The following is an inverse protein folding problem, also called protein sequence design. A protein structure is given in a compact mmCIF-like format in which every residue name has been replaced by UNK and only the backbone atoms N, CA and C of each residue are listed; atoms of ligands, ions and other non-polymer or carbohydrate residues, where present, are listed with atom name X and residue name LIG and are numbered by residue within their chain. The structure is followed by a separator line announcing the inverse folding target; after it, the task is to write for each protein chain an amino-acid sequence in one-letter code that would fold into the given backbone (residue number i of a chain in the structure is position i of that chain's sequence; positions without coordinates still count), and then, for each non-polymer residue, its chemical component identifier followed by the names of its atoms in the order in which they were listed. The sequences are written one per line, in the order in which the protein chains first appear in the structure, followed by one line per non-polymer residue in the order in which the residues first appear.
data_IF_930982378631
#
_entry.id   IF_930982378631
#
_cell.length_a   1.000
_cell.length_b   1.000
_cell.length_c   1.000
_cell.angle_alpha   90.00
_cell.angle_beta   90.00
_cell.angle_gamma   90.00
#
_symmetry.space_group_name_H-M   'P 1'
#
loop_
_entity.id
_entity.type
_entity.pdbx_description
1 polymer ?
#
# COMPACT_ATOMS: atom_id res chain seq x y z
N UNK A 1 -19.77 -25.69 -22.62
CA UNK A 1 -18.45 -26.32 -21.47
C UNK A 1 -18.17 -25.20 -20.99
N UNK A 2 -18.52 -25.84 -19.53
CA UNK A 2 -19.10 -25.20 -18.44
C UNK A 2 -17.36 -24.90 -17.01
N UNK A 3 -17.49 -23.97 -16.45
CA UNK A 3 -17.41 -24.23 -14.75
C UNK A 3 -17.43 -23.04 -13.65
N UNK A 4 -17.95 -22.42 -12.68
CA UNK A 4 -18.42 -23.73 -11.38
C UNK A 4 -18.86 -22.87 -10.58
N UNK A 5 -19.82 -22.91 -10.08
CA UNK A 5 -20.43 -22.22 -8.80
C UNK A 5 -19.23 -22.15 -7.94
N UNK A 6 -19.69 -20.91 -6.93
CA UNK A 6 -18.87 -21.16 -5.45
C UNK A 6 -20.50 -21.23 -4.60
N UNK A 7 -20.70 -22.24 -4.22
CA UNK A 7 -21.11 -22.55 -2.92
C UNK A 7 -20.61 -22.16 -1.92
N UNK A 8 -21.36 -21.54 -0.87
CA UNK A 8 -20.33 -21.56 0.75
C UNK A 8 -21.33 -20.44 1.41
N UNK A 9 -22.41 -20.64 2.04
CA UNK A 9 -22.60 -19.39 3.16
C UNK A 9 -22.24 -20.39 3.98
N UNK A 10 -21.83 -19.07 5.06
CA UNK A 10 -22.02 -19.38 6.51
C UNK A 10 -22.84 -18.26 6.82
N UNK A 11 -23.29 -18.47 7.57
CA UNK A 11 -24.36 -17.27 8.59
C UNK A 11 -23.60 -16.80 9.70
N UNK A 12 -23.90 -15.36 9.58
CA UNK A 12 -23.89 -14.78 10.69
C UNK A 12 -24.77 -13.87 10.82
N UNK A 13 -26.07 -14.51 11.70
CA UNK A 13 -27.12 -13.44 12.32
C UNK A 13 -26.52 -13.15 13.85
N UNK A 14 -26.31 -11.97 14.01
CA UNK A 14 -26.25 -10.94 15.31
C UNK A 14 -26.95 -9.50 14.80
N UNK A 15 -27.78 -8.78 15.82
CA UNK A 15 -28.33 -7.77 14.63
C UNK A 15 -26.75 -6.71 15.20
N UNK A 16 -26.66 -5.88 14.28
CA UNK A 16 -26.31 -4.56 14.32
C UNK A 16 -26.12 -4.15 12.92
N UNK A 17 -26.67 -3.14 12.42
CA UNK A 17 -26.84 -2.75 10.89
C UNK A 17 -25.38 -2.00 10.78
N UNK A 18 -24.49 -2.38 9.66
CA UNK A 18 -23.25 -1.76 9.39
C UNK A 18 -23.06 -0.63 9.96
N UNK A 19 -23.88 0.26 10.08
CA UNK A 19 -23.84 1.66 9.76
C UNK A 19 -23.39 2.28 11.25
N UNK A 20 -24.17 1.36 12.36
CA UNK A 20 -24.17 1.88 13.22
C UNK A 20 -22.52 1.38 14.12
N UNK A 21 -21.93 0.53 14.05
CA UNK A 21 -20.72 0.23 13.87
C UNK A 21 -19.59 1.31 12.72
N UNK A 22 -19.92 1.75 12.04
CA UNK A 22 -18.82 2.61 11.92
C UNK A 22 -18.97 4.29 12.09
N UNK A 23 -20.02 5.00 13.05
CA UNK A 23 -20.19 6.10 13.79
C UNK A 23 -18.84 6.48 14.61
N UNK A 24 -18.31 5.28 14.97
CA UNK A 24 -17.12 5.98 16.44
C UNK A 24 -15.84 5.15 15.62
N UNK A 25 -15.89 4.98 14.11
CA UNK A 25 -14.30 5.28 14.01
C UNK A 25 -13.39 6.29 13.46
N UNK A 26 -13.25 6.77 13.76
CA UNK A 26 -12.51 8.14 14.23
C UNK A 26 -11.89 8.13 12.68
N UNK A 27 -12.64 9.27 11.72
CA UNK A 27 -12.51 9.33 10.41
C UNK A 27 -11.11 9.44 9.94
N UNK A 28 -10.62 9.07 8.99
CA UNK A 28 -9.19 8.39 9.18
C UNK A 28 -8.60 9.73 8.35
N UNK A 29 -9.22 10.81 8.39
CA UNK A 29 -8.42 12.77 8.59
C UNK A 29 -8.13 12.98 9.76
N UNK A 30 -9.27 12.74 10.68
CA UNK A 30 -9.07 13.07 12.14
C UNK A 30 -7.90 12.91 13.38
N UNK A 31 -7.62 11.73 12.57
CA UNK A 31 -6.05 11.40 13.65
C UNK A 31 -5.12 12.06 13.34
N UNK A 32 -4.57 12.79 14.03
CA UNK A 32 -3.45 13.86 14.16
C UNK A 32 -1.93 12.35 13.58
N UNK A 33 -1.92 11.52 14.11
CA UNK A 33 -0.96 10.80 14.58
C UNK A 33 -1.16 9.86 12.51
N UNK A 34 -2.42 9.83 12.45
CA UNK A 34 -1.97 9.78 10.83
C UNK A 34 -1.65 10.69 9.46
N UNK A 35 -1.84 11.96 10.12
CA UNK A 35 -1.08 12.93 9.59
C UNK A 35 0.22 12.98 9.25
N UNK A 36 0.72 12.85 10.80
CA UNK A 36 2.40 12.74 10.89
C UNK A 36 2.79 11.68 10.29
N UNK A 37 2.42 10.77 9.82
CA UNK A 37 2.68 9.43 9.38
C UNK A 37 3.27 9.28 7.74
N UNK A 38 1.92 10.31 7.59
CA UNK A 38 1.42 10.21 5.35
C UNK A 38 2.50 11.12 5.45
N UNK A 39 3.30 11.89 6.13
CA UNK A 39 3.87 13.46 5.56
C UNK A 39 5.16 13.18 5.95
N UNK A 40 5.63 12.24 6.93
CA UNK A 40 7.00 11.24 6.74
C UNK A 40 7.05 10.17 5.67
N UNK A 41 5.79 9.42 5.29
CA UNK A 41 5.96 8.55 3.76
C UNK A 41 6.23 9.31 2.89
N UNK A 42 5.60 10.62 2.71
CA UNK A 42 6.20 11.50 1.45
C UNK A 42 7.48 11.54 1.18
N UNK A 43 7.87 12.02 2.69
CA UNK A 43 9.80 12.53 2.62
C UNK A 43 10.44 11.59 2.69
N UNK A 44 10.10 10.47 3.00
CA UNK A 44 10.50 8.93 2.58
C UNK A 44 10.78 8.61 1.53
N UNK A 45 10.02 8.86 0.59
CA UNK A 45 9.57 8.23 -0.55
C UNK A 45 10.55 9.05 -1.69
N UNK A 46 10.26 10.43 -1.34
CA UNK A 46 11.34 11.91 -2.36
C UNK A 46 12.55 11.35 -2.01
N UNK A 47 12.99 10.54 -1.24
CA UNK A 47 14.82 9.74 -1.22
C UNK A 47 14.49 8.60 -1.86
N UNK A 48 13.59 8.09 -2.44
CA UNK A 48 13.67 6.47 -3.17
C UNK A 48 13.85 7.09 -4.42
N UNK A 49 14.53 6.18 -5.69
CA UNK A 49 15.27 6.07 -6.63
C UNK A 49 13.51 6.58 -7.28
N UNK A 50 13.99 7.48 -8.40
CA UNK A 50 12.69 7.75 -9.15
C UNK A 50 11.36 6.88 -9.43
N UNK A 51 11.89 5.73 -10.22
CA UNK A 51 11.18 5.26 -10.78
C UNK A 51 10.32 3.97 -9.75
N UNK A 52 10.92 3.78 -8.01
CA UNK A 52 10.71 3.25 -7.05
C UNK A 52 9.42 3.82 -6.74
N UNK A 53 9.99 5.32 -6.16
CA UNK A 53 9.03 6.10 -5.76
C UNK A 53 7.70 6.64 -6.76
N UNK A 54 7.86 6.94 -7.82
CA UNK A 54 6.96 6.43 -8.97
C UNK A 54 5.70 5.37 -8.92
N UNK A 55 6.14 3.96 -8.97
CA UNK A 55 5.39 2.82 -9.00
C UNK A 55 4.77 2.83 -7.45
N UNK A 56 5.33 3.08 -6.10
CA UNK A 56 4.84 3.38 -5.37
C UNK A 56 3.25 4.72 -4.68
N UNK A 57 3.53 5.48 -5.30
CA UNK A 57 2.80 6.34 -5.60
C UNK A 57 1.87 6.25 -6.38
N UNK A 58 2.05 5.86 -7.69
CA UNK A 58 0.85 5.01 -8.64
C UNK A 58 0.53 3.88 -8.00
N UNK A 59 0.97 3.09 -7.40
CA UNK A 59 0.18 2.42 -6.22
C UNK A 59 -0.94 2.40 -5.30
N UNK A 60 -0.57 3.64 -4.47
CA UNK A 60 -0.27 3.70 -3.18
C UNK A 60 -1.56 4.66 -3.01
N UNK A 61 -1.74 5.90 -3.98
CA UNK A 61 -2.46 7.03 -3.69
C UNK A 61 -3.43 7.24 -5.14
N UNK A 62 -3.06 6.80 -6.26
CA UNK A 62 -3.89 6.64 -7.57
C UNK A 62 -4.04 4.96 -7.48
N UNK A 63 -4.10 4.00 -6.51
CA UNK A 63 -4.89 2.99 -6.93
C UNK A 63 -4.76 1.81 -8.10
N UNK A 64 -3.82 2.50 -8.94
CA UNK A 64 -3.24 1.93 -9.96
C UNK A 64 -3.05 0.04 -9.95
N UNK A 65 -3.27 -0.72 -10.49
CA UNK A 65 -2.96 -1.71 -10.80
C UNK A 65 -1.50 -2.17 -11.34
N UNK A 66 -0.82 -3.45 -10.93
CA UNK A 66 0.63 -3.72 -11.82
C UNK A 66 1.07 -3.44 -13.83
N UNK A 67 -0.39 -3.44 -13.69
CA UNK A 67 -0.73 -3.72 -15.40
C UNK A 67 -0.72 -1.84 -15.71
N UNK A 68 -1.43 -1.63 -15.09
CA UNK A 68 -1.70 -0.31 -15.66
C UNK A 68 -0.56 0.63 -15.31
N UNK A 69 0.25 0.37 -14.09
CA UNK A 69 1.94 1.54 -13.97
C UNK A 69 2.38 0.66 -14.89
N UNK A 70 2.63 -0.76 -15.31
CA UNK A 70 3.87 -1.19 -16.30
C UNK A 70 3.30 -0.62 -17.77
N UNK A 71 2.23 -0.36 -18.01
CA UNK A 71 1.80 0.48 -19.38
C UNK A 71 2.22 2.43 -19.37
N UNK A 72 1.94 2.77 -18.14
CA UNK A 72 2.45 4.31 -17.80
C UNK A 72 3.58 4.35 -17.99
N UNK A 73 4.75 3.76 -17.31
CA UNK A 73 6.29 3.64 -17.11
C UNK A 73 7.07 2.64 -18.44
N UNK A 74 5.99 2.35 -19.11
CA UNK A 74 6.25 1.87 -19.95
C UNK A 74 7.84 0.79 -19.71
N UNK A 75 7.13 -0.36 -18.88
CA UNK A 75 7.50 -1.60 -17.94
C UNK A 75 6.93 -2.94 -18.49
N UNK A 76 8.03 -4.04 -18.30
CA UNK A 76 7.05 -4.84 -17.83
C UNK A 76 5.92 -4.90 -16.09
N UNK A 77 5.00 -5.78 -16.14
CA UNK A 77 4.38 -5.79 -15.03
C UNK A 77 4.81 -6.61 -13.71
N UNK A 78 5.83 -7.78 -14.07
CA UNK A 78 6.95 -7.95 -13.30
C UNK A 78 7.79 -6.98 -12.75
N UNK A 79 8.54 -5.88 -13.57
CA UNK A 79 9.34 -4.94 -13.18
C UNK A 79 8.54 -4.19 -12.64
N UNK A 80 7.16 -3.57 -12.72
CA UNK A 80 6.57 -3.00 -11.29
C UNK A 80 6.24 -3.35 -10.59
N UNK A 81 6.15 -5.28 -10.27
CA UNK A 81 5.81 -5.80 -9.09
C UNK A 81 7.39 -5.82 -8.43
N UNK A 82 7.70 -5.48 -8.97
CA UNK A 82 9.79 -5.76 -7.92
C UNK A 82 9.91 -4.55 -7.78
N UNK A 83 9.84 -3.34 -8.54
CA UNK A 83 10.05 -2.02 -7.82
C UNK A 83 9.33 -1.55 -7.01
N UNK A 84 7.77 -2.03 -6.75
CA UNK A 84 7.00 -2.06 -5.82
C UNK A 84 7.54 -2.57 -4.39
N UNK A 85 8.03 -3.65 -4.35
CA UNK A 85 8.64 -4.46 -3.50
C UNK A 85 9.67 -3.63 -3.14
N UNK A 86 10.52 -3.45 -3.58
CA UNK A 86 12.12 -2.68 -2.98
C UNK A 86 11.12 -1.53 -2.68
N UNK A 87 10.52 -0.57 -3.37
CA UNK A 87 9.90 0.69 -2.65
C UNK A 87 9.74 0.75 -1.52
N UNK A 88 8.88 -0.45 -0.81
CA UNK A 88 8.35 -1.07 0.47
C UNK A 88 9.04 -1.78 1.18
N UNK A 89 10.40 -1.99 1.35
CA UNK A 89 11.27 -2.68 1.56
C UNK A 89 12.24 -1.35 2.05
N UNK A 90 12.57 -0.33 1.21
CA UNK A 90 13.67 0.75 1.53
C UNK A 90 12.62 1.64 3.00
N UNK A 91 11.53 1.94 2.49
CA UNK A 91 10.81 2.64 3.40
C UNK A 91 10.56 1.96 4.61
N UNK A 92 10.29 0.87 4.88
CA UNK A 92 10.23 -0.24 6.04
C UNK A 92 11.70 0.06 6.79
N UNK A 93 12.78 0.11 6.04
CA UNK A 93 14.40 0.36 6.57
C UNK A 93 14.18 1.61 6.90
N UNK A 94 13.83 2.60 6.16
CA UNK A 94 14.19 4.30 6.54
C UNK A 94 13.35 4.41 8.02
N UNK A 95 12.50 3.79 7.88
CA UNK A 95 10.95 3.89 8.81
C UNK A 95 11.47 3.40 10.51
N UNK A 96 12.77 1.91 10.17
CA UNK A 96 12.71 1.67 11.04
C UNK A 96 13.85 2.22 12.28
N UNK A 97 13.51 2.65 13.65
CA UNK A 97 15.09 3.20 14.38
C UNK A 97 16.29 2.37 14.04
N UNK A 98 16.63 3.26 13.59
CA UNK A 98 18.36 3.37 12.74
C UNK A 98 18.92 1.88 13.45
N UNK A 99 18.66 0.74 12.31
CA UNK A 99 19.80 -0.23 13.30
C UNK A 99 20.89 0.09 12.12
N UNK A 100 21.85 0.23 13.04
CA UNK A 100 23.28 0.24 13.16
C UNK A 100 23.69 0.03 12.01
N UNK A 101 24.80 0.67 11.34
CA UNK A 101 25.66 0.59 10.26
C UNK A 101 26.03 -0.96 9.90
N UNK A 102 25.70 -2.08 9.24
CA UNK A 102 26.25 -2.64 8.89
C UNK A 102 26.55 -2.66 7.31
N UNK A 103 26.80 -1.83 6.29
CA UNK A 103 27.81 -1.75 5.36
C UNK A 103 28.90 -2.21 5.44
N UNK A 104 29.19 -3.56 5.64
CA UNK A 104 30.54 -4.10 5.42
C UNK A 104 30.70 -3.97 3.92
N UNK A 105 31.77 -3.44 3.45
CA UNK A 105 32.56 -3.51 2.59
C UNK A 105 34.06 -4.09 2.65
#
# INVERSE_FOLDING_TARGET
MPRSACAGASAVQDGASPEELLADLPAPASDPHHRIVLERLRDLAARLPERQAQVFTMRNFEQLSFAEIAAHLDISKNTARTSAHKALQKLREQMAPAKEERHVG
#
